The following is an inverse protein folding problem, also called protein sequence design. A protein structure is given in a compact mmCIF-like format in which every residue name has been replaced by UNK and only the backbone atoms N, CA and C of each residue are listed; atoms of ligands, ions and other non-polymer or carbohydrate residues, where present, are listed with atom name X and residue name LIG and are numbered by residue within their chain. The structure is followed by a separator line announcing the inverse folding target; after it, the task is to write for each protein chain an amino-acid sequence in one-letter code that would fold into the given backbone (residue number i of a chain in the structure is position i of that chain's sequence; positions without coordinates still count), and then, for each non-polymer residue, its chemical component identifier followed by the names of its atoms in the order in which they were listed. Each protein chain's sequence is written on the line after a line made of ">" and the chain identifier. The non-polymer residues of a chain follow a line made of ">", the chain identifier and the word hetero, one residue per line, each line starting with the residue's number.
data_IF_764853248986
#
_entry.id   IF_764853248986
#
_cell.length_a   1.000
_cell.length_b   1.000
_cell.length_c   1.000
_cell.angle_alpha   90.00
_cell.angle_beta   90.00
_cell.angle_gamma   90.00
#
_symmetry.space_group_name_H-M   'P 1'
#
loop_
_entity.id
_entity.type
_entity.pdbx_description
1 polymer ?
#
# COMPACT_ATOMS: atom_id res chain seq x y z
N UNK A 1 4.74 26.16 -16.92
CA UNK A 1 5.00 25.22 -15.90
C UNK A 1 6.29 24.68 -15.16
N UNK A 2 6.68 24.61 -14.03
CA UNK A 2 8.11 24.02 -13.52
C UNK A 2 7.99 23.21 -12.11
N UNK A 3 8.39 22.04 -12.55
CA UNK A 3 8.47 21.17 -11.34
C UNK A 3 9.19 21.57 -9.88
N UNK A 4 9.56 22.51 -8.88
CA UNK A 4 10.12 22.94 -8.10
C UNK A 4 10.73 21.96 -7.15
N UNK A 5 9.85 20.96 -6.47
CA UNK A 5 10.15 20.26 -5.75
C UNK A 5 9.23 18.65 -5.97
N UNK A 6 10.34 17.50 -5.88
CA UNK A 6 9.89 15.87 -5.94
C UNK A 6 10.20 15.49 -4.33
N UNK A 7 9.32 15.17 -3.74
CA UNK A 7 9.92 14.60 -2.26
C UNK A 7 8.82 12.96 -2.76
N UNK A 8 10.15 12.34 -2.34
CA UNK A 8 9.59 10.71 -2.32
C UNK A 8 9.75 10.23 -0.57
N UNK A 9 8.62 9.47 -0.59
CA UNK A 9 8.09 8.68 0.71
C UNK A 9 7.74 6.92 1.07
N UNK A 10 7.82 6.47 -0.58
CA UNK A 10 7.40 5.23 -0.81
C UNK A 10 8.03 3.72 0.74
N UNK A 11 9.02 4.34 1.44
CA UNK A 11 8.72 3.31 2.95
C UNK A 11 8.14 3.81 3.72
N UNK A 12 7.47 4.68 3.77
CA UNK A 12 6.00 5.01 4.33
C UNK A 12 5.09 4.42 3.83
N UNK A 13 4.70 4.26 2.71
CA UNK A 13 3.59 3.46 2.02
C UNK A 13 4.00 1.87 2.58
N UNK A 14 4.96 1.67 2.53
CA UNK A 14 5.20 0.09 2.75
C UNK A 14 4.48 0.20 4.57
N UNK A 15 5.12 0.71 5.41
CA UNK A 15 4.64 0.68 6.51
C UNK A 15 2.78 0.95 6.76
N UNK A 16 2.33 1.54 5.80
CA UNK A 16 0.98 2.13 5.72
C UNK A 16 0.17 0.54 4.89
N UNK A 17 0.65 -0.19 4.61
CA UNK A 17 0.25 -1.45 3.67
C UNK A 17 0.79 -2.47 4.85
N UNK A 18 2.00 -2.75 5.47
CA UNK A 18 2.07 -3.45 6.94
C UNK A 18 1.03 -3.82 7.82
N UNK A 19 0.55 -2.08 8.24
CA UNK A 19 -0.30 -1.85 9.16
C UNK A 19 -2.08 -2.37 8.72
N UNK A 20 -2.26 -2.65 7.16
CA UNK A 20 -3.75 -2.62 6.57
C UNK A 20 -3.53 -4.11 6.64
N UNK A 21 -2.37 -5.05 6.38
CA UNK A 21 -2.22 -5.93 6.02
C UNK A 21 -2.41 -6.81 7.76
N UNK A 22 -1.89 -6.15 9.20
CA UNK A 22 -2.01 -6.74 10.17
C UNK A 22 -3.87 -6.35 10.42
N UNK A 23 -4.49 -5.32 10.29
CA UNK A 23 -5.53 -5.41 10.37
C UNK A 23 -6.78 -6.08 9.49
N UNK A 24 -6.64 -6.23 8.19
CA UNK A 24 -7.22 -7.53 7.27
C UNK A 24 -6.77 -9.02 8.29
N UNK A 25 -5.93 -9.24 8.35
CA UNK A 25 -5.73 -10.60 9.61
C UNK A 25 -6.67 -10.34 10.53
N UNK A 26 -6.92 -9.63 11.07
CA UNK A 26 -7.44 -9.48 12.86
C UNK A 26 -8.56 -9.33 12.73
N UNK A 27 -8.92 -8.50 11.00
CA UNK A 27 -11.13 -8.83 10.81
C UNK A 27 -11.16 -9.88 9.64
N UNK A 28 -10.45 -10.65 9.90
CA UNK A 28 -10.52 -11.65 8.42
C UNK A 28 -12.14 -12.88 9.08
N UNK A 29 -12.58 -12.78 10.31
CA UNK A 29 -14.05 -13.33 10.46
C UNK A 29 -14.95 -12.58 9.74
N UNK A 30 -14.75 -11.43 9.89
CA UNK A 30 -15.94 -10.26 9.77
C UNK A 30 -15.98 -10.26 8.03
N UNK A 31 -14.50 -9.98 7.85
CA UNK A 31 -14.79 -10.10 5.91
C UNK A 31 -15.04 -11.84 5.18
N UNK A 32 -15.18 -12.70 6.03
CA UNK A 32 -15.81 -14.11 5.46
C UNK A 32 -17.35 -13.98 5.85
N UNK A 33 -17.84 -13.57 6.86
CA UNK A 33 -19.30 -12.95 7.08
C UNK A 33 -19.34 -12.14 6.37
N UNK A 34 -19.41 -10.84 4.84
CA UNK A 34 -19.56 -10.25 4.26
C UNK A 34 -19.33 -10.56 3.46
N UNK A 35 -19.23 -11.87 3.45
CA UNK A 35 -19.72 -12.58 1.85
C UNK A 35 -18.36 -13.06 1.29
N UNK A 36 -17.47 -12.44 1.74
CA UNK A 36 -15.70 -13.21 0.95
C UNK A 36 -15.31 -14.32 1.16
N UNK A 37 -14.60 -15.32 0.50
CA UNK A 37 -13.97 -16.24 0.68
C UNK A 37 -12.50 -16.57 1.15
N UNK A 38 -12.51 -17.77 1.66
CA UNK A 38 -10.97 -17.82 1.85
C UNK A 38 -10.03 -17.47 0.63
N UNK A 39 -10.89 -17.40 -0.55
CA UNK A 39 -9.98 -17.59 -1.94
C UNK A 39 -9.08 -15.89 -1.86
N UNK A 40 -10.43 -15.16 -2.09
CA UNK A 40 -10.41 -13.73 -1.77
C UNK A 40 -9.38 -13.24 -0.16
N UNK A 41 -9.37 -13.75 0.62
CA UNK A 41 -8.69 -13.52 1.99
C UNK A 41 -7.24 -13.71 1.31
N UNK A 42 -6.67 -15.12 0.52
CA UNK A 42 -5.38 -15.11 0.60
C UNK A 42 -5.08 -14.47 -0.27
N UNK A 43 -6.04 -13.93 -1.54
CA UNK A 43 -5.42 -13.52 -2.77
C UNK A 43 -4.93 -11.44 -2.01
N UNK A 44 -5.93 -10.92 -1.38
CA UNK A 44 -5.90 -9.86 -0.53
C UNK A 44 -4.59 -9.73 0.25
N UNK A 45 -4.19 -10.89 1.32
CA UNK A 45 -2.90 -11.10 1.98
C UNK A 45 -1.59 -11.07 0.89
N UNK A 46 -1.69 -11.90 -0.18
CA UNK A 46 -0.48 -11.42 -1.00
C UNK A 46 -0.38 -10.28 -1.84
N UNK A 47 -1.49 -9.72 -2.18
CA UNK A 47 -1.71 -8.27 -2.41
C UNK A 47 -0.81 -7.15 -1.77
N UNK A 48 -1.40 -7.09 -0.20
CA UNK A 48 -0.44 -6.39 0.79
C UNK A 48 0.97 -7.00 0.95
N UNK A 49 0.98 -7.62 1.05
CA UNK A 49 2.52 -8.37 1.00
C UNK A 49 3.55 -7.71 0.21
N UNK A 50 3.03 -8.17 -1.07
CA UNK A 50 4.11 -8.27 -1.60
C UNK A 50 4.12 -6.77 -2.21
N UNK A 51 3.05 -5.91 -2.39
CA UNK A 51 3.22 -4.34 -2.55
C UNK A 51 4.20 -3.85 -1.66
N UNK A 52 3.75 -4.34 -0.35
CA UNK A 52 4.56 -3.89 1.09
C UNK A 52 6.25 -4.07 0.53
N UNK A 53 6.52 -5.35 0.23
CA UNK A 53 8.17 -5.53 -0.57
C UNK A 53 8.61 -5.09 -1.52
N UNK A 54 7.59 -4.54 -2.26
CA UNK A 54 7.64 -3.61 -3.65
C UNK A 54 8.57 -2.03 -3.12
N UNK A 55 7.87 -1.17 -2.17
CA UNK A 55 8.06 -0.32 -1.53
C UNK A 55 9.27 -0.55 -0.81
N UNK A 56 10.01 -1.27 -0.05
CA UNK A 56 10.70 -1.80 0.94
C UNK A 56 11.68 -1.96 0.09
N UNK A 57 11.85 -2.83 -1.00
CA UNK A 57 13.23 -3.03 -2.44
C UNK A 57 13.12 -1.90 -2.97
N UNK A 58 12.26 -0.58 -2.51
CA UNK A 58 12.72 0.46 -3.64
C UNK A 58 11.94 0.14 -5.41
N UNK A 59 12.03 -1.04 -5.46
CA UNK A 59 10.97 -1.11 -7.01
C UNK A 59 10.03 -0.28 -7.01
N UNK A 60 9.66 0.17 -6.39
CA UNK A 60 8.19 1.07 -6.30
C UNK A 60 8.07 2.10 -5.48
N UNK A 61 7.88 3.58 -5.49
CA UNK A 61 8.18 4.63 -5.02
C UNK A 61 6.52 6.02 -4.59
N UNK A 62 6.20 6.01 -3.48
CA UNK A 62 5.42 7.21 -3.72
C UNK A 62 5.59 8.71 -3.80
N UNK A 63 6.00 9.52 -4.32
CA UNK A 63 6.15 10.73 -5.14
C UNK A 63 5.34 12.12 -4.96
N UNK A 64 5.44 13.15 -4.04
CA UNK A 64 4.89 14.38 -4.40
C UNK A 64 5.61 15.47 -5.11
N UNK A 65 4.75 15.69 -5.71
CA UNK A 65 5.62 16.81 -6.78
C UNK A 65 4.90 18.31 -6.66
N UNK A 66 5.83 19.10 -6.59
CA UNK A 66 4.92 20.59 -6.30
C UNK A 66 5.28 20.97 -7.75
N UNK A 67 4.30 21.92 -8.70
CA UNK A 67 4.14 22.25 -9.58
C UNK A 67 3.96 23.72 -9.87
N UNK A 68 4.77 24.66 -10.07
CA UNK A 68 4.76 26.13 -10.18
C UNK A 68 4.48 26.72 -11.79
N UNK A 69 3.76 27.43 -11.86
CA UNK A 69 3.24 28.52 -13.37
C UNK A 69 4.64 29.27 -12.80
N UNK A 70 4.79 29.42 -14.23
CA UNK A 70 6.58 30.18 -14.39
C UNK A 70 6.08 31.83 -14.48
#
# INVERSE_FOLDING_TARGET
>A
MKCSEIFRFGKDYATTLQIWLKQFKHKLELILQLGFDEEFARMWEFYLAACSAGFISERINVVQMEIVHA
#
